data_IF_788135158188
#
_entry.id   IF_788135158188
#
_cell.length_a   1.000
_cell.length_b   1.000
_cell.length_c   1.000
_cell.angle_alpha   90.00
_cell.angle_beta   90.00
_cell.angle_gamma   90.00
#
_symmetry.space_group_name_H-M   'P 1'
#
loop_
_entity.id
_entity.type
_entity.pdbx_description
1 polymer ?
#
# COMPACT_ATOMS: atom_id res chain seq x y z
N UNK A 1 -12.78 9.67 15.24
CA UNK A 1 -13.09 9.83 13.79
C UNK A 1 -14.04 8.39 13.03
N UNK A 2 -14.51 7.26 13.89
CA UNK A 2 -15.51 5.87 13.53
C UNK A 2 -14.41 5.52 12.90
N UNK A 3 -13.10 5.42 12.53
CA UNK A 3 -11.87 4.31 12.35
C UNK A 3 -11.22 4.31 12.73
N UNK A 4 -10.53 3.08 12.78
CA UNK A 4 -9.05 2.53 13.27
C UNK A 4 -8.12 2.36 12.23
N UNK A 5 -6.95 2.95 12.42
CA UNK A 5 -5.69 2.57 11.42
C UNK A 5 -4.77 2.26 11.31
N UNK A 6 -4.13 1.34 10.86
CA UNK A 6 -2.36 1.49 10.86
C UNK A 6 -1.60 1.69 10.10
N UNK A 7 -0.67 2.82 10.41
CA UNK A 7 0.06 3.34 8.85
C UNK A 7 1.48 2.81 9.17
N UNK A 8 1.83 2.96 8.06
CA UNK A 8 3.41 2.98 7.80
C UNK A 8 3.81 1.14 7.74
N UNK A 9 3.44 0.30 7.67
CA UNK A 9 3.32 -0.96 7.89
C UNK A 9 4.09 -1.47 6.46
N UNK A 10 5.61 -1.85 6.89
CA UNK A 10 5.95 -2.59 5.63
C UNK A 10 6.17 -3.19 5.05
N UNK A 11 5.93 -3.54 3.45
CA UNK A 11 5.44 -4.83 3.34
C UNK A 11 6.78 -5.38 2.34
N UNK A 12 8.12 -4.29 2.31
CA UNK A 12 9.35 -5.14 1.54
C UNK A 12 10.48 -4.63 2.58
N UNK A 13 11.91 -5.41 2.03
CA UNK A 13 12.91 -4.43 2.49
C UNK A 13 13.06 -3.27 2.12
N UNK A 14 13.65 -2.01 2.48
CA UNK A 14 14.09 -0.63 2.13
C UNK A 14 14.68 -0.74 0.79
N UNK A 15 14.38 -0.53 -0.33
CA UNK A 15 15.12 -0.39 -1.61
C UNK A 15 16.30 0.56 -1.81
N UNK A 16 16.92 1.01 -0.76
CA UNK A 16 18.31 1.64 -0.64
C UNK A 16 19.43 1.07 -0.89
N UNK A 17 20.51 1.93 -1.38
CA UNK A 17 22.13 1.46 -1.16
C UNK A 17 21.53 0.55 -2.38
N UNK A 18 22.43 -1.15 -2.16
CA UNK A 18 22.26 -2.22 -3.00
C UNK A 18 21.18 -2.67 -3.27
N UNK A 19 20.09 -2.22 -3.02
CA UNK A 19 18.80 -2.27 -3.57
C UNK A 19 17.73 -1.45 -4.15
N UNK A 20 18.75 -0.53 -4.05
CA UNK A 20 18.17 0.38 -5.35
C UNK A 20 17.95 0.32 -6.66
N UNK A 21 16.52 0.50 -7.26
CA UNK A 21 16.34 0.38 -8.39
C UNK A 21 16.21 -1.72 -9.10
N UNK A 22 16.34 -2.36 -7.87
CA UNK A 22 16.43 -3.72 -8.18
C UNK A 22 14.50 -4.02 -7.51
N UNK A 23 14.51 -5.03 -8.48
CA UNK A 23 13.19 -5.68 -7.91
C UNK A 23 13.53 -5.60 -5.83
N UNK A 24 11.69 -5.24 -5.54
CA UNK A 24 11.37 -5.36 -4.21
C UNK A 24 11.75 -6.66 -3.53
N UNK A 25 12.74 -6.45 -2.47
CA UNK A 25 12.56 -7.88 -1.66
C UNK A 25 11.80 -8.40 -0.75
N UNK A 26 10.79 -9.64 -0.51
CA UNK A 26 9.95 -9.81 0.81
C UNK A 26 10.24 -9.54 2.16
N UNK A 27 9.67 -8.70 3.19
CA UNK A 27 10.35 -9.13 4.79
C UNK A 27 10.24 -10.72 4.76
N UNK A 28 10.76 -11.34 4.87
CA UNK A 28 10.39 -13.09 5.15
C UNK A 28 10.36 -13.15 6.87
N UNK A 29 10.98 -12.38 7.79
CA UNK A 29 10.97 -12.28 9.17
C UNK A 29 10.63 -11.23 9.50
N UNK A 30 9.61 -11.20 10.40
CA UNK A 30 8.70 -10.04 11.23
C UNK A 30 10.02 -9.20 12.15
N UNK A 31 9.84 -8.01 11.62
CA UNK A 31 10.60 -7.68 12.96
C UNK A 31 10.27 -7.74 14.34
N UNK A 32 11.29 -8.06 15.11
CA UNK A 32 11.09 -8.37 16.70
C UNK A 32 10.53 -7.01 17.09
N UNK A 33 9.93 -7.35 17.99
CA UNK A 33 8.99 -6.61 18.86
C UNK A 33 7.94 -5.49 18.21
N UNK A 34 7.02 -4.44 18.83
CA UNK A 34 6.08 -3.63 18.67
C UNK A 34 6.59 -2.86 17.56
N UNK A 35 6.06 -2.74 16.25
CA UNK A 35 6.14 -1.87 15.63
C UNK A 35 5.31 -0.34 15.77
N UNK A 36 5.74 1.08 15.66
CA UNK A 36 4.74 1.95 15.98
C UNK A 36 4.23 1.93 14.36
N UNK A 37 3.04 1.95 14.24
CA UNK A 37 1.68 2.18 13.14
C UNK A 37 0.87 3.27 13.27
N UNK A 38 1.46 4.31 14.25
CA UNK A 38 0.13 5.82 14.62
C UNK A 38 0.63 6.61 13.41
N UNK A 39 1.83 6.17 12.69
CA UNK A 39 2.31 7.73 11.14
C UNK A 39 2.56 6.87 10.07
N UNK A 40 2.36 7.72 9.11
CA UNK A 40 2.49 7.22 7.60
C UNK A 40 3.93 7.23 7.31
N UNK A 41 4.47 5.66 6.33
CA UNK A 41 5.74 6.02 6.12
C UNK A 41 6.11 7.05 4.95
N UNK A 42 7.56 7.10 4.77
CA UNK A 42 8.05 7.89 3.70
C UNK A 42 7.31 8.19 2.53
N UNK A 43 6.79 9.10 1.57
CA UNK A 43 6.22 8.92 0.44
C UNK A 43 8.00 8.76 -0.46
N UNK A 44 7.95 8.12 -1.58
CA UNK A 44 8.65 7.47 -2.82
C UNK A 44 9.10 8.88 -2.98
N UNK A 45 10.77 8.73 -3.39
CA UNK A 45 11.38 10.13 -3.95
C UNK A 45 10.58 10.52 -5.73
N UNK A 46 10.51 11.73 -5.45
CA UNK A 46 9.36 12.43 -6.18
C UNK A 46 9.70 14.18 -6.24
N UNK A 47 9.69 14.81 -7.26
CA UNK A 47 9.19 16.23 -7.42
C UNK A 47 7.59 15.75 -6.87
N UNK A 48 7.38 16.64 -5.65
CA UNK A 48 6.36 16.86 -5.82
C UNK A 48 5.33 18.17 -6.23
N UNK A 49 4.21 18.26 -6.61
CA UNK A 49 3.83 19.42 -6.75
C UNK A 49 2.58 19.89 -5.84
N UNK A 50 2.19 18.89 -4.88
CA UNK A 50 1.89 19.29 -3.57
C UNK A 50 2.12 18.88 -2.33
N UNK A 51 1.58 18.78 -1.20
CA UNK A 51 2.07 18.28 0.12
C UNK A 51 1.65 16.85 -0.61
N UNK A 52 2.43 15.70 0.24
CA UNK A 52 2.53 14.33 0.15
C UNK A 52 1.69 13.78 1.50
N UNK A 53 1.72 14.74 2.45
CA UNK A 53 1.30 14.15 3.41
C UNK A 53 2.40 13.50 4.30
N UNK A 54 3.39 12.81 3.86
CA UNK A 54 4.73 12.61 4.78
C UNK A 54 6.27 13.25 3.75
N UNK A 55 7.00 12.59 4.80
CA UNK A 55 8.84 12.86 4.15
C UNK A 55 8.85 11.93 3.03
N UNK A 56 9.73 12.92 2.48
CA UNK A 56 10.13 12.12 0.84
C UNK A 56 11.48 11.38 1.60
N UNK A 57 11.84 10.08 0.88
CA UNK A 57 13.03 9.06 1.64
C UNK A 57 12.72 7.67 0.53
N UNK A 58 13.82 7.59 0.25
CA UNK A 58 13.72 6.12 -0.20
C UNK A 58 13.71 4.50 0.24
N UNK A 59 13.29 4.63 1.68
CA UNK A 59 12.29 3.86 2.61
C UNK A 59 11.41 3.97 2.73
N UNK A 60 10.28 3.97 1.44
CA UNK A 60 8.98 4.13 1.33
C UNK A 60 8.01 3.47 0.99
N UNK A 61 8.68 1.97 1.17
CA UNK A 61 7.46 0.76 0.80
C UNK A 61 6.56 0.33 1.97
N UNK A 62 5.78 1.00 2.15
CA UNK A 62 4.89 1.17 2.95
C UNK A 62 3.25 0.98 2.42
N UNK A 63 3.11 -0.03 3.43
CA UNK A 63 1.31 0.14 3.04
C UNK A 63 0.45 1.08 4.65
N UNK A 64 -0.40 1.26 4.21
CA UNK A 64 -1.71 1.65 5.74
C UNK A 64 -2.99 0.77 5.34
N UNK A 65 -3.83 0.65 6.57
CA UNK A 65 -4.67 -0.59 6.70
C UNK A 65 -5.83 0.25 7.40
N UNK A 66 -7.28 0.70 7.10
CA UNK A 66 -7.93 1.18 7.99
C UNK A 66 -9.52 0.27 8.04
N UNK A 67 -9.92 0.54 8.97
CA UNK A 67 -11.45 -0.37 9.13
C UNK A 67 -12.16 0.74 10.17
N UNK A 68 -13.63 0.46 9.61
CA UNK A 68 -14.33 1.01 10.91
C UNK A 68 -13.79 0.53 12.33
N UNK A 69 -14.46 1.47 13.23
CA UNK A 69 -14.25 1.15 14.51
C UNK A 69 -15.13 0.23 15.09
N UNK A 70 -14.74 -0.82 16.05
CA UNK A 70 -15.34 -1.70 16.36
C UNK A 70 -15.53 -3.18 15.48
N UNK A 71 -14.51 -3.07 14.41
CA UNK A 71 -14.94 -4.47 13.87
C UNK A 71 -14.25 -5.36 14.22
N UNK A 72 -14.83 -6.33 14.84
CA UNK A 72 -14.28 -7.67 15.40
C UNK A 72 -14.07 -8.48 14.39
N UNK A 73 -12.83 -9.51 15.24
CA UNK A 73 -12.14 -10.64 14.64
C UNK A 73 -12.93 -11.51 13.33
N UNK A 74 -14.50 -11.27 13.81
CA UNK A 74 -15.08 -12.45 13.53
C UNK A 74 -15.79 -11.78 11.73
N UNK A 75 -16.13 -10.42 11.85
CA UNK A 75 -16.56 -9.72 10.88
C UNK A 75 -15.51 -10.39 9.53
N UNK A 76 -16.39 -10.20 8.13
CA UNK A 76 -15.66 -10.83 7.02
C UNK A 76 -16.00 -9.02 6.18
N UNK A 77 -15.04 -8.64 5.85
CA UNK A 77 -14.93 -6.98 5.58
C UNK A 77 -14.24 -7.47 3.65
N UNK A 78 -15.14 -6.95 3.22
CA UNK A 78 -14.20 -7.15 2.16
C UNK A 78 -13.49 -6.01 1.51
N UNK A 79 -12.46 -6.15 1.29
CA UNK A 79 -10.81 -5.32 1.41
C UNK A 79 -10.80 -4.79 -0.19
N UNK A 80 -10.90 -3.68 0.39
CA UNK A 80 -10.35 -1.94 -0.85
C UNK A 80 -9.08 -1.92 -0.78
N UNK A 81 -8.39 -2.21 -2.38
CA UNK A 81 -7.14 -2.10 -2.24
C UNK A 81 -6.80 -0.67 -3.40
N UNK A 82 -6.28 0.54 -2.94
CA UNK A 82 -6.46 1.35 -3.19
C UNK A 82 -4.62 1.57 -3.61
N UNK A 83 -4.65 2.29 -4.78
CA UNK A 83 -3.35 2.20 -5.51
C UNK A 83 -3.28 3.84 -6.26
N UNK A 84 -1.96 4.28 -5.26
CA UNK A 84 -2.57 6.21 -6.18
C UNK A 84 -1.95 6.16 -7.30
N UNK A 85 -2.45 7.03 -8.12
CA UNK A 85 -2.41 7.63 -9.55
C UNK A 85 -1.32 8.85 -9.69
N UNK A 86 -0.74 9.41 -10.48
CA UNK A 86 0.06 10.47 -10.91
C UNK A 86 1.70 9.97 -11.89
N UNK A 87 0.57 9.04 -12.89
CA UNK A 87 1.26 9.35 -14.26
C UNK A 87 2.80 8.25 -14.13
N UNK A 88 3.01 6.99 -13.02
CA UNK A 88 3.91 6.75 -12.93
C UNK A 88 5.19 7.81 -12.16
N UNK A 89 5.07 8.99 -12.48
CA UNK A 89 6.37 10.04 -11.87
C UNK A 89 5.87 10.37 -10.36
N UNK A 90 4.49 10.57 -9.71
CA UNK A 90 4.47 10.65 -8.22
C UNK A 90 3.49 10.31 -7.65
N UNK A 91 2.67 10.62 -6.60
CA UNK A 91 1.72 10.49 -5.80
C UNK A 91 2.40 9.77 -4.44
N UNK A 92 1.37 9.38 -3.60
CA UNK A 92 1.49 8.67 -2.48
C UNK A 92 0.29 8.71 -1.56
N UNK A 93 0.80 7.16 -1.13
CA UNK A 93 -0.52 6.89 -0.45
C UNK A 93 -1.11 7.56 0.97
N UNK A 94 0.10 9.08 1.62
CA UNK A 94 -0.28 9.44 2.45
C UNK A 94 -1.16 10.67 2.05
N UNK A 95 -1.10 11.32 1.26
CA UNK A 95 -1.74 12.46 0.43
C UNK A 95 -3.07 12.95 1.15
N UNK A 96 -3.05 13.68 1.64
CA UNK A 96 -4.77 14.24 2.55
C UNK A 96 -5.74 13.96 1.85
N UNK A 97 -5.74 14.05 0.21
CA UNK A 97 -6.61 14.15 -0.42
C UNK A 97 -7.47 12.88 -0.72
N UNK A 98 -6.61 11.79 -0.15
CA UNK A 98 -7.35 10.01 -0.43
C UNK A 98 -7.69 9.73 0.83
N UNK A 99 -7.15 10.71 1.75
CA UNK A 99 -8.03 10.27 3.48
C UNK A 99 -9.11 9.14 2.97
N UNK A 100 -9.36 7.94 3.16
CA UNK A 100 -10.53 7.43 3.68
C UNK A 100 -11.55 7.88 4.97
N UNK A 101 -11.63 8.25 5.45
CA UNK A 101 -12.58 7.99 6.72
C UNK A 101 -14.03 8.35 6.25
N UNK A 102 -14.14 9.19 5.19
CA UNK A 102 -15.68 10.09 5.06
C UNK A 102 -16.04 8.15 3.98
N UNK A 103 -15.43 7.87 3.27
CA UNK A 103 -15.76 6.51 2.42
C UNK A 103 -16.15 5.47 3.08
N UNK A 104 -15.17 5.00 4.20
CA UNK A 104 -15.61 4.06 5.22
C UNK A 104 -16.52 4.15 6.20
N UNK A 105 -16.81 5.57 6.84
CA UNK A 105 -17.94 5.75 7.04
C UNK A 105 -19.63 5.86 6.22
N UNK A 106 -19.33 6.16 5.13
CA UNK A 106 -20.08 5.80 3.95
C UNK A 106 -20.48 4.45 4.01
N UNK A 107 -19.76 3.73 4.31
CA UNK A 107 -19.99 2.45 3.68
C UNK A 107 -20.25 1.35 4.95
N UNK A 108 -20.36 1.83 5.91
CA UNK A 108 -21.21 1.76 7.39
C UNK A 108 -22.41 1.85 7.27
N UNK A 109 -22.57 3.24 6.63
CA UNK A 109 -24.02 3.67 6.65
C UNK A 109 -25.36 2.99 6.26
N UNK A 110 -24.44 2.50 4.78
CA UNK A 110 -25.02 1.76 3.44
C UNK A 110 -25.07 0.29 4.40
N UNK A 111 -24.65 0.07 4.99
CA UNK A 111 -24.22 -1.42 5.24
C UNK A 111 -23.89 -2.52 4.84
N UNK A 112 -22.69 -1.76 4.16
CA UNK A 112 -21.92 -2.40 3.55
C UNK A 112 -20.21 -2.15 3.81
N UNK A 113 -19.84 -2.28 5.13
CA UNK A 113 -18.76 -1.53 5.32
C UNK A 113 -17.23 -2.24 5.11
N UNK A 114 -16.49 -1.59 4.65
CA UNK A 114 -14.62 -2.30 4.00
C UNK A 114 -14.01 -2.16 4.81
N UNK A 115 -13.12 -2.74 4.38
CA UNK A 115 -11.56 -2.13 5.05
C UNK A 115 -10.87 -1.75 3.57
N UNK A 116 -10.05 -0.76 4.19
CA UNK A 116 -9.74 0.05 2.94
C UNK A 116 -7.86 0.05 3.28
N UNK A 117 -7.16 -0.53 2.42
CA UNK A 117 -5.88 -0.27 2.08
C UNK A 117 -5.03 0.71 1.34
N UNK A 118 -4.11 1.36 1.19
CA UNK A 118 -3.24 2.10 0.41
C UNK A 118 -2.28 1.65 0.67
N UNK A 119 -1.28 1.85 -0.60
CA UNK A 119 0.35 1.50 -0.64
C UNK A 119 0.98 2.36 -1.39
N UNK A 120 2.34 2.88 -1.04
CA UNK A 120 3.22 3.20 -1.68
C UNK A 120 3.96 2.21 -2.98
N UNK A 121 4.35 2.66 -4.02
CA UNK A 121 5.36 1.77 -4.27
C UNK A 121 6.16 3.08 -4.88
N UNK A 122 7.51 2.39 -5.64
CA UNK A 122 8.29 3.25 -6.25
C UNK A 122 7.92 4.39 -7.42
N UNK A 123 8.48 5.32 -7.78
CA UNK A 123 7.76 5.77 -8.88
C UNK A 123 8.98 6.84 -9.77
N UNK A 124 9.06 7.45 -10.63
CA UNK A 124 9.74 7.69 -12.01
C UNK A 124 11.10 6.94 -12.08
N UNK A 125 11.87 7.71 -12.29
CA UNK A 125 13.29 6.36 -12.12
C UNK A 125 13.40 5.79 -10.96
N UNK A 126 13.01 5.91 -10.30
CA UNK A 126 13.19 4.75 -8.95
C UNK A 126 12.45 3.69 -8.99
N UNK A 127 11.33 3.80 -9.75
CA UNK A 127 10.61 2.62 -9.75
C UNK A 127 10.59 2.14 -11.47
N UNK A 128 11.04 3.40 -12.27
CA UNK A 128 10.53 2.68 -13.77
C UNK A 128 11.64 3.03 -15.05
N UNK A 129 12.58 3.40 -13.72
CA UNK A 129 14.07 3.21 -15.16
C UNK A 129 14.55 1.71 -15.70
N UNK A 130 14.32 2.10 -17.08
CA UNK A 130 14.65 1.17 -18.28
C UNK A 130 16.20 1.53 -18.70
N UNK A 131 16.98 0.52 -18.97
CA UNK A 131 18.60 0.77 -19.76
C UNK A 131 19.25 -0.71 -19.84
N UNK A 132 20.14 -0.83 -20.63
CA UNK A 132 20.90 -2.13 -21.07
C UNK A 132 21.71 -2.54 -19.46
N UNK A 133 21.81 -1.68 -18.87
CA UNK A 133 22.44 -2.02 -17.26
C UNK A 133 21.35 -1.99 -16.00
N UNK A 134 20.25 -2.54 -16.73
CA UNK A 134 19.36 -2.76 -15.80
C UNK A 134 19.08 -3.84 -15.98
N UNK A 135 19.02 -5.28 -15.25
CA UNK A 135 18.97 -7.09 -15.40
C UNK A 135 17.50 -6.35 -15.36
N UNK A 136 17.04 -7.64 -16.40
CA UNK A 136 15.97 -7.86 -17.41
C UNK A 136 14.55 -7.97 -15.71
N UNK A 137 15.24 -9.09 -14.81
CA UNK A 137 13.68 -9.23 -13.60
C UNK A 137 14.21 -7.95 -12.95
N UNK A 138 14.93 -6.45 -12.92
CA UNK A 138 14.70 -5.66 -12.16
C UNK A 138 13.80 -4.28 -13.04
N UNK A 139 13.53 -4.66 -14.37
CA UNK A 139 12.59 -3.73 -14.94
C UNK A 139 11.17 -3.38 -13.93
N UNK A 140 10.23 -2.51 -14.53
CA UNK A 140 9.39 -2.34 -14.28
C UNK A 140 9.11 -2.45 -12.52
N UNK A 141 10.10 -1.93 -11.66
CA UNK A 141 10.14 -2.18 -9.74
C UNK A 141 9.23 -1.79 -9.36
N UNK A 142 8.19 -0.41 -10.24
CA UNK A 142 7.29 0.16 -9.14
C UNK A 142 5.85 -0.71 -9.38
N UNK A 143 5.86 -1.94 -11.04
CA UNK A 143 5.01 -2.50 -10.79
C UNK A 143 4.86 -3.69 -9.64
N UNK A 144 6.35 -4.46 -9.44
CA UNK A 144 6.91 -5.42 -8.70
C UNK A 144 6.49 -4.79 -7.53
N UNK A 145 6.62 -3.58 -6.59
CA UNK A 145 6.31 -3.41 -5.51
C UNK A 145 4.68 -3.48 -4.98
N UNK A 146 3.99 -2.49 -6.15
CA UNK A 146 2.20 -3.64 -6.11
C UNK A 146 2.10 -4.82 -5.68
N UNK A 147 2.73 -5.45 -7.20
CA UNK A 147 2.39 -6.64 -6.80
C UNK A 147 2.62 -7.34 -5.19
N UNK A 148 3.79 -7.16 -5.10
CA UNK A 148 4.37 -7.57 -3.69
C UNK A 148 3.59 -7.27 -2.36
N UNK A 149 3.03 -5.63 -2.42
CA UNK A 149 2.45 -5.26 -1.70
C UNK A 149 0.68 -6.09 -1.81
N UNK A 150 0.36 -6.45 -2.71
CA UNK A 150 -0.91 -7.56 -2.60
C UNK A 150 -1.02 -8.94 -2.39
N UNK A 151 0.43 -9.19 -2.83
CA UNK A 151 0.88 -10.46 -2.02
C UNK A 151 0.44 -10.31 -0.32
N UNK A 152 1.34 -9.64 -0.11
CA UNK A 152 1.35 -9.33 1.56
C UNK A 152 0.45 -8.61 2.00
N UNK A 153 -0.62 -8.13 1.61
CA UNK A 153 -1.96 -7.90 1.89
C UNK A 153 -2.73 -9.51 1.77
N UNK A 154 -2.73 -10.38 0.74
CA UNK A 154 -3.32 -11.44 1.04
C UNK A 154 -3.13 -12.26 2.47
N UNK A 155 -1.57 -12.17 2.51
CA UNK A 155 -0.82 -13.35 3.46
C UNK A 155 -1.32 -12.65 4.87
N UNK A 156 -1.47 -10.78 5.10
CA UNK A 156 -1.80 -10.84 6.74
C UNK A 156 -3.13 -10.17 6.75
N UNK A 157 -3.91 -9.39 5.83
CA UNK A 157 -4.82 -8.65 6.28
C UNK A 157 -6.17 -9.69 7.37
N UNK A 158 -5.76 -10.75 7.44
CA UNK A 158 -6.93 -11.57 8.22
C UNK A 158 -6.16 -10.86 9.45
N UNK A 159 -5.38 -10.58 10.30
CA UNK A 159 -4.63 -10.07 11.47
C UNK A 159 -5.80 -8.98 11.70
N UNK A 160 -5.74 -7.65 10.42
CA UNK A 160 -6.47 -6.65 11.08
C UNK A 160 -8.27 -6.84 11.19
N UNK A 161 -8.44 -8.42 10.95
CA UNK A 161 -10.25 -9.01 12.08
C UNK A 161 -10.87 -8.77 10.60
N UNK A 162 -10.37 -9.34 9.61
CA UNK A 162 -11.25 -10.21 8.48
C UNK A 162 -11.01 -11.51 8.12
N UNK A 163 -11.68 -12.46 7.78
CA UNK A 163 -11.72 -13.55 7.07
C UNK A 163 -11.30 -13.29 5.49
N UNK A 164 -10.87 -13.31 4.60
CA UNK A 164 -10.35 -13.62 3.80
C UNK A 164 -11.40 -14.64 2.75
N UNK A 165 -12.54 -14.11 2.20
CA UNK A 165 -13.24 -15.01 0.84
C UNK A 165 -12.00 -15.33 -0.25
N UNK A 166 -11.40 -16.43 -0.28
CA UNK A 166 -10.34 -16.53 -1.32
C UNK A 166 -10.98 -16.48 -2.84
N UNK A 167 -10.75 -15.43 -3.37
CA UNK A 167 -11.48 -14.70 -4.52
C UNK A 167 -10.04 -14.77 -5.37
N UNK A 168 -9.68 -15.29 -6.30
CA UNK A 168 -8.36 -15.42 -7.61
C UNK A 168 -8.65 -14.02 -8.09
N UNK A 169 -7.55 -13.64 -8.53
CA UNK A 169 -7.44 -12.06 -9.47
C UNK A 169 -7.64 -12.76 -10.80
N UNK A 170 -8.83 -11.60 -11.14
CA UNK A 170 -9.28 -11.74 -12.55
C UNK A 170 -9.32 -9.82 -12.61
N UNK A 171 -8.47 -8.91 -13.74
CA UNK A 171 -8.37 -7.42 -13.96
C UNK A 171 -9.28 -7.31 -14.36
N UNK A 172 -9.64 -5.86 -15.23
CA UNK A 172 -9.34 -5.24 -16.02
C UNK A 172 -9.43 -3.58 -15.51
N UNK A 173 -8.78 -3.07 -16.06
CA UNK A 173 -7.69 -1.56 -15.93
C UNK A 173 -8.87 -0.28 -16.01
N UNK A 174 -9.22 0.39 -15.36
CA UNK A 174 -9.00 1.93 -15.75
C UNK A 174 -9.55 2.18 -13.98
N UNK A 175 -8.79 3.10 -13.04
CA UNK A 175 -9.25 3.33 -11.62
C UNK A 175 -8.50 1.88 -10.83
N UNK A 176 -7.89 1.30 -10.06
CA UNK A 176 -8.37 -0.39 -9.53
C UNK A 176 -8.17 0.30 -8.28
N UNK A 177 -9.53 -0.03 -8.44
CA UNK A 177 -10.08 -0.60 -6.42
C UNK A 177 -9.79 -1.77 -7.13
N UNK A 178 -8.95 -2.48 -6.16
CA UNK A 178 -9.15 -4.08 -6.37
C UNK A 178 -9.78 -4.75 -5.39
N UNK A 179 -11.09 -5.24 -5.64
CA UNK A 179 -11.58 -5.63 -4.30
C UNK A 179 -11.81 -7.51 -4.27
N UNK A 180 -10.70 -7.74 -3.21
CA UNK A 180 -10.45 -8.61 -3.11
C UNK A 180 -11.91 -9.38 -2.04
#
# INVERSE_FOLDING_TARGET
NGTEHWLGIPYAQPPVGNLRFKAPVPILLPRRGLQNATAFGDACPQAAASTLGAPIGEDCLYLNVWRPKNTTARERLPVLVWIHGGYFMQGAASDPAFDPTRMIQRSVSNGKPILFVSLNYRVNTFGFIASEHIAAQDLNAGLQDQRLALEFVQDNIAAFGVTLRRSRFGGQARQFAVSV
#
